data_IF_434293914412
#
_entry.id   IF_434293914412
#
_cell.length_a   1.000
_cell.length_b   1.000
_cell.length_c   1.000
_cell.angle_alpha   90.00
_cell.angle_beta   90.00
_cell.angle_gamma   90.00
#
_symmetry.space_group_name_H-M   'P 1'
#
loop_
_entity.id
_entity.type
_entity.pdbx_description
1 polymer ?
#
# COMPACT_ATOMS: atom_id res chain seq x y z
N UNK A 1 -7.74 18.67 -5.30
CA UNK A 1 -7.16 18.42 -6.90
C UNK A 1 -7.56 17.08 -6.77
N UNK A 2 -7.13 16.64 -7.88
CA UNK A 2 -7.48 15.54 -8.69
C UNK A 2 -6.85 14.42 -8.28
N UNK A 3 -7.20 13.20 -7.55
CA UNK A 3 -6.97 12.27 -6.86
C UNK A 3 -5.98 11.66 -7.62
N UNK A 4 -6.54 11.08 -8.90
CA UNK A 4 -6.23 10.51 -10.05
C UNK A 4 -4.42 10.57 -10.56
N UNK A 5 -3.68 11.28 -10.56
CA UNK A 5 -2.06 11.33 -10.56
C UNK A 5 -2.03 10.04 -9.39
N UNK A 6 -2.50 10.48 -8.33
CA UNK A 6 -1.79 9.87 -6.82
C UNK A 6 -1.91 7.86 -6.94
N UNK A 7 -3.07 7.87 -7.45
CA UNK A 7 -3.95 6.68 -7.86
C UNK A 7 -2.94 5.89 -8.39
N UNK A 8 -2.50 6.75 -10.18
CA UNK A 8 -1.55 6.32 -11.05
C UNK A 8 -0.21 5.49 -10.71
N UNK A 9 -0.14 6.09 -9.68
CA UNK A 9 1.21 6.36 -8.29
C UNK A 9 1.38 4.76 -8.50
N UNK A 10 0.09 4.96 -7.35
CA UNK A 10 -0.21 3.75 -6.60
C UNK A 10 -0.10 2.67 -7.45
N UNK A 11 -1.30 2.42 -8.32
CA UNK A 11 -1.18 1.10 -9.14
C UNK A 11 0.17 0.96 -9.84
N UNK A 12 1.07 1.90 -10.55
CA UNK A 12 2.41 1.84 -10.83
C UNK A 12 3.27 0.90 -9.78
N UNK A 13 2.85 0.89 -8.94
CA UNK A 13 3.70 0.10 -7.56
C UNK A 13 3.43 -1.32 -7.91
N UNK A 14 2.53 -1.88 -8.63
CA UNK A 14 2.20 -3.46 -9.15
C UNK A 14 3.05 -3.97 -9.74
N UNK A 15 3.84 -3.46 -10.41
CA UNK A 15 5.16 -3.42 -10.84
C UNK A 15 5.89 -4.45 -10.19
N UNK A 16 5.89 -3.96 -8.78
CA UNK A 16 6.67 -4.64 -8.08
C UNK A 16 6.61 -6.43 -7.95
N UNK A 17 5.35 -6.25 -7.52
CA UNK A 17 4.82 -8.23 -7.11
C UNK A 17 4.82 -8.16 -8.59
N UNK A 18 4.11 -7.65 -9.67
CA UNK A 18 4.05 -8.41 -10.81
C UNK A 18 5.58 -9.03 -11.37
N UNK A 19 6.92 -7.70 -11.55
CA UNK A 19 7.47 -8.41 -12.09
C UNK A 19 8.14 -9.90 -11.73
N UNK A 20 8.26 -9.52 -9.85
CA UNK A 20 8.44 -11.25 -9.76
C UNK A 20 7.15 -12.42 -10.44
N UNK A 21 6.08 -11.91 -10.32
CA UNK A 21 5.26 -13.27 -10.82
C UNK A 21 5.41 -13.31 -12.04
N UNK A 22 5.89 -12.41 -12.73
CA UNK A 22 6.19 -12.90 -14.12
C UNK A 22 7.62 -13.59 -14.35
N UNK A 23 7.85 -13.85 -13.18
CA UNK A 23 9.43 -14.22 -13.37
C UNK A 23 10.35 -13.09 -14.39
N UNK A 24 10.33 -11.96 -14.12
CA UNK A 24 11.32 -10.98 -15.06
C UNK A 24 12.18 -10.50 -13.88
N UNK A 25 11.81 -10.52 -12.35
CA UNK A 25 12.99 -10.37 -11.22
C UNK A 25 12.75 -11.51 -10.29
N UNK A 26 13.74 -11.70 -9.56
CA UNK A 26 13.60 -12.16 -8.31
C UNK A 26 13.25 -11.55 -7.14
N UNK A 27 12.53 -12.05 -6.38
CA UNK A 27 12.00 -11.60 -5.02
C UNK A 27 13.35 -10.58 -4.02
N UNK A 28 14.44 -11.39 -4.25
CA UNK A 28 15.81 -10.44 -4.00
C UNK A 28 15.82 -9.33 -4.81
N UNK A 29 15.40 -9.23 -6.07
CA UNK A 29 16.12 -7.47 -6.85
C UNK A 29 14.97 -6.78 -6.56
N UNK A 30 13.39 -7.16 -6.54
CA UNK A 30 12.61 -6.76 -6.29
C UNK A 30 12.75 -5.95 -4.62
N UNK A 31 13.42 -6.79 -3.59
CA UNK A 31 13.61 -6.22 -2.30
C UNK A 31 14.48 -5.21 -2.56
N UNK A 32 15.07 -5.45 -2.94
CA UNK A 32 16.26 -4.06 -2.78
C UNK A 32 16.44 -3.66 -3.95
N UNK A 33 15.44 -3.56 -4.99
CA UNK A 33 14.87 -2.17 -5.66
C UNK A 33 14.23 -1.36 -4.77
N UNK A 34 13.40 -2.18 -4.09
CA UNK A 34 12.15 -1.20 -2.95
C UNK A 34 13.13 -0.62 -2.26
N UNK A 35 13.82 -1.29 -1.19
CA UNK A 35 14.80 -0.81 -0.49
C UNK A 35 15.99 0.73 -1.23
N UNK A 36 16.25 0.54 -1.82
CA UNK A 36 16.81 1.72 -2.80
C UNK A 36 16.11 2.92 -3.06
N UNK A 37 14.63 2.65 -3.49
CA UNK A 37 13.54 3.25 -4.00
C UNK A 37 12.95 3.91 -2.27
N UNK A 38 13.41 3.11 -1.48
CA UNK A 38 12.80 3.85 0.61
C UNK A 38 13.92 5.04 0.58
N UNK A 39 15.11 4.81 -0.15
CA UNK A 39 16.15 5.53 0.81
C UNK A 39 16.31 6.76 -0.07
N UNK A 40 15.71 6.45 -1.39
CA UNK A 40 16.13 7.67 -2.33
C UNK A 40 14.86 8.55 -2.35
N UNK A 41 13.31 8.26 -1.96
CA UNK A 41 12.29 8.74 -1.74
C UNK A 41 12.59 9.45 -0.11
N UNK A 42 13.26 8.94 0.74
CA UNK A 42 13.27 9.41 2.23
C UNK A 42 14.74 10.62 2.42
N UNK A 43 15.50 10.27 1.32
CA UNK A 43 16.01 11.90 0.85
C UNK A 43 15.39 12.66 0.57
N UNK A 44 14.64 12.80 -0.74
CA UNK A 44 13.92 13.74 -1.48
C UNK A 44 12.80 14.07 -0.49
N UNK A 45 12.16 13.47 0.09
CA UNK A 45 11.30 14.15 1.52
C UNK A 45 12.06 14.97 2.16
N UNK A 46 13.35 14.61 2.63
CA UNK A 46 14.04 15.33 3.63
C UNK A 46 14.00 16.86 2.93
N UNK A 47 15.03 16.79 1.94
CA UNK A 47 15.01 17.83 1.04
C UNK A 47 13.92 18.86 0.75
N UNK A 48 12.67 18.41 1.00
CA UNK A 48 10.99 18.75 0.98
C UNK A 48 11.35 19.47 1.97
N UNK A 49 10.87 18.63 2.83
CA UNK A 49 10.40 19.70 4.29
C UNK A 49 11.30 20.64 5.10
N UNK A 50 12.64 20.46 4.32
CA UNK A 50 13.64 21.31 4.68
C UNK A 50 13.02 22.56 4.13
N UNK A 51 12.54 22.42 2.85
CA UNK A 51 12.45 23.67 2.37
C UNK A 51 14.35 24.07 0.99
N UNK A 52 14.20 22.71 0.73
CA UNK A 52 15.55 22.82 -0.06
C UNK A 52 14.84 22.59 -1.54
N UNK A 53 13.73 21.48 -1.90
CA UNK A 53 13.48 21.81 -3.06
C UNK A 53 11.98 21.55 -2.58
N UNK A 54 11.58 22.61 -4.17
CA UNK A 54 10.13 22.44 -4.19
C UNK A 54 9.45 22.59 -5.52
N UNK A 55 8.85 21.29 -5.67
CA UNK A 55 9.18 20.80 -7.33
C UNK A 55 7.52 20.96 -7.56
N UNK A 56 7.35 21.15 -9.00
CA UNK A 56 6.04 20.90 -9.28
C UNK A 56 5.19 19.57 -8.48
N UNK A 57 5.82 18.56 -9.20
CA UNK A 57 5.25 17.04 -8.76
C UNK A 57 4.91 16.48 -7.28
N UNK A 58 5.66 17.60 -6.14
CA UNK A 58 5.03 17.78 -5.26
C UNK A 58 3.42 18.20 -4.67
N UNK A 59 3.98 18.95 -5.60
CA UNK A 59 1.82 19.64 -5.40
C UNK A 59 1.09 18.72 -6.22
N UNK A 60 1.43 17.80 -6.84
CA UNK A 60 0.28 16.92 -6.97
C UNK A 60 0.35 15.61 -6.25
N UNK A 61 1.04 15.27 -5.35
CA UNK A 61 1.34 13.87 -4.91
C UNK A 61 1.45 14.02 -3.01
N UNK A 62 1.19 15.69 -2.93
CA UNK A 62 0.82 15.72 -1.40
C UNK A 62 -0.38 16.26 -1.72
N UNK A 63 -1.10 16.25 -0.01
CA UNK A 63 -2.21 16.55 0.28
C UNK A 63 -1.86 18.14 1.01
N UNK A 64 -2.92 19.06 1.05
CA UNK A 64 -2.90 20.02 1.63
C UNK A 64 -2.10 20.21 3.40
N UNK A 65 -2.66 18.80 4.25
CA UNK A 65 -2.35 18.01 4.98
C UNK A 65 -1.00 17.67 5.60
N UNK A 66 -0.43 16.85 4.23
CA UNK A 66 0.68 16.56 4.40
C UNK A 66 2.10 17.70 3.85
N UNK A 67 1.94 18.82 3.23
CA UNK A 67 2.51 19.63 3.34
C UNK A 67 3.54 19.90 4.20
N UNK A 68 3.69 19.85 5.48
CA UNK A 68 4.54 20.16 6.57
C UNK A 68 4.95 18.93 7.13
N UNK A 69 4.34 17.76 6.68
CA UNK A 69 4.19 16.32 7.66
C UNK A 69 5.37 15.47 6.29
N UNK A 70 5.27 14.28 6.66
CA UNK A 70 5.76 12.86 5.98
C UNK A 70 4.47 12.72 4.86
N UNK A 71 5.20 12.86 3.30
CA UNK A 71 3.67 12.35 2.73
C UNK A 71 3.23 10.89 2.30
N UNK A 72 2.23 10.97 1.97
CA UNK A 72 1.84 9.37 1.89
C UNK A 72 2.56 8.32 0.97
N UNK A 73 3.23 8.86 -0.28
CA UNK A 73 4.20 8.36 -0.85
C UNK A 73 5.03 7.87 -0.24
N UNK A 74 5.66 8.50 1.03
CA UNK A 74 6.94 7.63 1.37
C UNK A 74 6.57 6.39 2.32
N UNK A 75 4.81 6.70 2.97
CA UNK A 75 4.61 5.85 3.52
C UNK A 75 4.48 4.79 2.54
N UNK A 76 4.02 4.82 1.33
CA UNK A 76 3.86 3.95 0.93
C UNK A 76 5.06 3.09 0.12
N UNK A 77 5.93 3.68 0.03
CA UNK A 77 7.79 3.10 -0.55
C UNK A 77 8.36 2.05 0.58
N UNK A 78 7.83 3.03 1.78
CA UNK A 78 7.93 1.88 3.29
C UNK A 78 7.19 0.72 3.94
N UNK A 79 6.30 1.14 3.20
CA UNK A 79 5.14 -0.13 3.56
C UNK A 79 5.34 -1.37 2.57
N UNK A 80 5.48 -1.03 1.00
CA UNK A 80 5.91 -1.82 0.12
C UNK A 80 7.54 -2.79 0.23
N UNK A 81 8.28 -1.75 0.93
CA UNK A 81 9.66 -2.25 1.36
C UNK A 81 9.21 -2.78 2.29
N UNK A 82 8.59 -2.91 3.59
CA UNK A 82 8.55 -3.51 4.67
C UNK A 82 7.83 -4.82 4.69
N UNK A 83 7.49 -4.95 3.32
CA UNK A 83 6.03 -5.89 3.19
C UNK A 83 6.95 -6.85 2.71
N UNK A 84 7.97 -6.95 1.80
CA UNK A 84 9.10 -7.41 1.08
C UNK A 84 9.60 -7.77 1.91
N UNK A 85 9.93 -7.70 2.80
CA UNK A 85 11.42 -8.08 3.89
C UNK A 85 11.02 -8.43 4.96
N UNK A 86 9.42 -8.79 5.44
CA UNK A 86 9.12 -9.49 6.18
C UNK A 86 8.76 -10.56 5.96
N UNK A 87 8.07 -10.63 4.79
CA UNK A 87 7.00 -12.03 4.64
C UNK A 87 7.28 -12.80 2.98
N UNK A 88 7.28 -14.12 3.21
CA UNK A 88 7.57 -14.55 1.80
C UNK A 88 6.61 -14.41 0.91
N UNK A 89 7.53 -14.57 -0.39
CA UNK A 89 6.73 -13.75 -1.79
C UNK A 89 5.34 -13.85 -1.71
N UNK A 90 4.94 -15.81 -1.37
CA UNK A 90 3.94 -15.71 -1.34
C UNK A 90 2.89 -15.03 -0.79
N UNK A 91 3.11 -14.28 0.32
CA UNK A 91 2.69 -14.15 1.19
C UNK A 91 2.39 -12.38 1.29
N UNK A 92 3.47 -11.71 0.74
CA UNK A 92 3.98 -10.33 0.31
C UNK A 92 3.65 -9.82 -1.01
N UNK A 93 3.42 -11.00 -1.94
CA UNK A 93 2.78 -10.31 -3.25
C UNK A 93 1.38 -9.81 -3.18
N UNK A 94 0.96 -10.88 -2.75
CA UNK A 94 -1.05 -11.00 -2.98
C UNK A 94 -0.91 -9.62 -1.64
N UNK A 95 -0.64 -9.28 -0.85
CA UNK A 95 -0.46 -7.98 0.28
C UNK A 95 -0.22 -6.87 -0.64
N UNK A 96 0.90 -6.52 -0.95
CA UNK A 96 1.32 -5.57 -1.88
C UNK A 96 0.37 -4.93 -3.14
N UNK A 97 -0.32 -6.50 -3.58
CA UNK A 97 -1.47 -6.00 -4.49
C UNK A 97 -2.74 -5.31 -4.21
N UNK A 98 -3.13 -5.91 -2.96
CA UNK A 98 -4.32 -5.40 -2.04
C UNK A 98 -3.78 -3.80 -1.83
N UNK A 99 -2.50 -3.27 -1.74
CA UNK A 99 -2.39 -1.81 -1.81
C UNK A 99 -2.33 -1.42 -3.03
N UNK A 100 -2.01 -1.75 -3.92
CA UNK A 100 -1.49 -1.39 -5.29
C UNK A 100 -2.77 -1.25 -6.14
N UNK A 101 -3.79 -2.47 -6.36
CA UNK A 101 -5.06 -2.38 -6.85
C UNK A 101 -6.48 -2.32 -5.81
N UNK A 102 -6.25 -2.90 -4.87
CA UNK A 102 -7.86 -2.70 -3.79
C UNK A 102 -7.84 -1.30 -3.56
N UNK A 103 -6.63 -0.08 -2.52
CA UNK A 103 -6.80 1.41 -2.60
C UNK A 103 -7.02 1.73 -3.59
N UNK A 104 -6.46 1.99 -4.85
CA UNK A 104 -7.35 2.71 -6.09
C UNK A 104 -8.17 2.85 -6.18
N UNK A 105 -9.20 1.52 -6.16
CA UNK A 105 -10.42 0.98 -6.94
C UNK A 105 -11.13 1.25 -5.83
N UNK A 106 -10.77 1.32 -4.00
CA UNK A 106 -11.46 1.62 -3.04
C UNK A 106 -11.77 3.28 -3.16
N UNK A 107 -10.09 4.31 -3.37
CA UNK A 107 -10.32 5.61 -3.25
C UNK A 107 -11.49 5.91 -4.21
N UNK A 108 -11.42 5.18 -5.36
CA UNK A 108 -12.25 5.93 -6.81
C UNK A 108 -13.61 5.79 -6.44
N UNK A 109 -13.98 4.42 -5.44
CA UNK A 109 -15.29 4.50 -5.00
C UNK A 109 -16.12 5.48 -4.19
N UNK A 110 -15.18 6.15 -2.95
CA UNK A 110 -15.23 6.65 -1.85
C UNK A 110 -15.67 7.83 -2.47
N UNK A 111 -16.79 8.52 -1.65
CA UNK A 111 -16.49 9.90 -1.46
C UNK A 111 -16.06 10.66 -0.52
N UNK A 112 -14.89 9.96 1.08
CA UNK A 112 -14.55 10.63 1.62
C UNK A 112 -13.05 10.36 1.54
N UNK A 113 -12.32 11.64 1.38
CA UNK A 113 -10.94 11.84 1.40
C UNK A 113 -10.27 11.52 2.71
N UNK A 114 -10.99 11.59 4.41
CA UNK A 114 -10.72 11.26 5.60
C UNK A 114 -11.88 10.88 5.96
N UNK A 115 -11.91 9.35 6.75
CA UNK A 115 -12.75 9.44 7.47
C UNK A 115 -13.03 7.61 7.32
N UNK A 116 -14.41 7.11 7.47
CA UNK A 116 -15.03 5.74 7.62
C UNK A 116 -15.50 5.64 5.91
N UNK A 117 -14.69 4.64 5.15
CA UNK A 117 -15.78 4.42 3.94
C UNK A 117 -17.00 3.92 4.01
N UNK A 118 -17.73 3.80 3.10
CA UNK A 118 -19.36 3.25 2.74
C UNK A 118 -19.11 2.02 3.04
N UNK A 119 -20.15 1.47 3.42
CA UNK A 119 -20.00 0.22 3.74
C UNK A 119 -19.80 -0.65 2.27
N UNK A 120 -20.54 -0.54 1.24
CA UNK A 120 -20.59 -0.74 0.19
C UNK A 120 -19.55 -0.47 -0.76
N UNK A 121 -18.12 0.52 -0.95
CA UNK A 121 -17.19 0.40 -1.22
C UNK A 121 -16.21 -0.50 -0.41
N UNK A 122 -16.00 -0.76 1.01
CA UNK A 122 -15.82 -2.07 1.61
C UNK A 122 -16.15 -2.99 1.11
N UNK A 123 -17.42 -3.42 1.22
CA UNK A 123 -17.75 -4.89 0.23
C UNK A 123 -17.03 -5.01 -0.82
N UNK A 124 -16.50 -3.43 -1.82
CA UNK A 124 -15.85 -3.86 -3.29
C UNK A 124 -14.81 -4.16 -2.74
N UNK A 125 -14.17 -3.49 -1.89
CA UNK A 125 -12.21 -3.81 -1.34
C UNK A 125 -11.86 -4.98 -1.22
N UNK A 126 -12.82 -5.65 -0.20
CA UNK A 126 -12.90 -7.50 0.49
C UNK A 126 -12.96 -7.86 -0.64
N UNK A 127 -14.08 -8.06 -1.44
CA UNK A 127 -14.38 -8.69 -2.95
C UNK A 127 -12.76 -8.84 -3.76
N UNK A 128 -12.03 -7.87 -4.11
CA UNK A 128 -11.10 -7.13 -4.90
C UNK A 128 -9.90 -7.55 -4.36
N UNK A 129 -9.57 -7.15 -2.89
CA UNK A 129 -8.90 -8.18 -2.28
C UNK A 129 -8.76 -9.69 -1.93
N UNK A 130 -9.87 -9.91 -1.96
CA UNK A 130 -10.03 -11.82 -2.15
C UNK A 130 -9.59 -12.58 -3.19
N UNK A 131 -10.11 -11.66 -4.25
CA UNK A 131 -10.17 -11.79 -5.66
C UNK A 131 -8.42 -11.99 -6.03
N UNK A 132 -7.84 -11.67 -5.55
CA UNK A 132 -6.41 -11.01 -5.82
C UNK A 132 -5.74 -12.55 -4.68
N UNK A 133 -6.10 -12.86 -3.44
CA UNK A 133 -5.47 -14.13 -3.01
C UNK A 133 -5.89 -15.37 -3.78
N UNK A 134 -6.96 -15.52 -3.70
CA UNK A 134 -7.70 -16.43 -4.95
C UNK A 134 -6.63 -16.33 -6.42
N UNK A 135 -6.53 -15.91 -7.19
CA UNK A 135 -5.90 -15.69 -8.16
C UNK A 135 -3.93 -16.20 -8.05
N UNK A 136 -3.79 -15.82 -6.90
CA UNK A 136 -2.37 -16.29 -6.07
C UNK A 136 -1.98 -17.63 -5.47
N UNK A 137 -3.43 -18.14 -5.29
CA UNK A 137 -3.65 -19.63 -4.94
C UNK A 137 -3.21 -19.47 -3.07
N UNK A 138 -3.31 -18.36 -2.59
CA UNK A 138 -3.49 -18.10 -0.91
C UNK A 138 -4.21 -19.25 -0.43
N UNK A 139 -3.59 -20.18 1.07
CA UNK A 139 -4.94 -20.73 1.56
C UNK A 139 -6.18 -19.98 1.82
N UNK A 140 -7.29 -21.15 1.38
CA UNK A 140 -8.80 -20.06 1.95
C UNK A 140 -9.00 -19.24 3.14
N UNK A 141 -8.14 -19.85 3.92
CA UNK A 141 -8.56 -19.10 5.62
C UNK A 141 -7.43 -17.60 5.83
N UNK A 142 -6.47 -17.97 5.19
CA UNK A 142 -5.32 -16.88 4.75
C UNK A 142 -5.89 -15.65 3.68
N UNK A 143 -6.19 -15.96 3.16
CA UNK A 143 -6.77 -15.26 1.50
C UNK A 143 -8.22 -14.43 2.31
N UNK A 144 -8.71 -15.58 3.02
CA UNK A 144 -10.48 -14.30 3.48
C UNK A 144 -9.47 -13.46 4.47
N UNK A 145 -9.48 -13.98 5.50
CA UNK A 145 -8.89 -13.13 7.05
C UNK A 145 -7.51 -11.88 6.41
N UNK A 146 -7.03 -11.76 5.34
CA UNK A 146 -6.11 -11.14 4.76
C UNK A 146 -7.05 -9.84 3.90
N UNK A 147 -7.81 -10.43 3.16
CA UNK A 147 -8.63 -9.62 2.73
C UNK A 147 -9.41 -8.54 3.60
N UNK A 148 -9.62 -9.00 4.28
CA UNK A 148 -10.92 -8.98 5.47
C UNK A 148 -9.69 -7.78 6.37
N UNK A 149 -8.59 -7.83 6.48
CA UNK A 149 -7.76 -7.13 7.31
C UNK A 149 -7.36 -6.16 6.39
N UNK A 150 -7.27 -5.94 4.84
CA UNK A 150 -6.81 -5.31 4.00
C UNK A 150 -8.04 -4.36 4.17
N UNK A 151 -9.00 -4.62 3.90
CA UNK A 151 -10.42 -3.62 4.11
C UNK A 151 -10.62 -3.17 5.65
N UNK A 152 -9.81 -3.61 6.36
CA UNK A 152 -10.02 -2.76 7.49
C UNK A 152 -9.16 -2.06 7.55
N UNK A 153 -8.13 -2.26 7.41
CA UNK A 153 -7.09 -1.19 7.36
C UNK A 153 -7.35 0.22 6.14
N UNK A 154 -7.99 -0.19 4.60
CA UNK A 154 -8.34 0.63 4.05
C UNK A 154 -9.92 1.25 4.28
N UNK A 155 -10.69 1.17 5.31
CA UNK A 155 -11.48 1.81 5.91
C UNK A 155 -11.36 2.80 7.21
N UNK A 156 -10.42 2.46 7.90
CA UNK A 156 -9.86 3.71 8.80
C UNK A 156 -8.96 4.53 8.28
N UNK A 157 -8.29 5.48 8.17
CA UNK A 157 -7.34 6.21 8.15
C UNK A 157 -6.68 6.60 9.97
N UNK A 158 -5.77 5.98 10.43
CA UNK A 158 -5.54 6.34 11.97
C UNK A 158 -5.22 6.96 12.05
N UNK A 159 -4.90 8.04 13.07
CA UNK A 159 -4.32 9.47 13.30
C UNK A 159 -3.17 8.51 14.61
N UNK A 160 -2.05 8.77 14.54
CA UNK A 160 -1.16 8.27 15.57
C UNK A 160 -0.37 9.67 15.77
N UNK A 161 0.03 9.96 16.91
CA UNK A 161 0.90 11.26 17.39
C UNK A 161 0.37 12.68 16.70
N UNK A 162 -0.94 12.52 15.97
CA UNK A 162 -0.89 14.04 15.31
C UNK A 162 -1.01 13.61 13.36
N UNK A 163 0.01 12.24 13.17
CA UNK A 163 0.52 12.11 12.15
C UNK A 163 -0.87 11.06 11.58
N UNK A 164 -1.13 11.30 10.28
CA UNK A 164 -2.03 10.16 9.59
C UNK A 164 -1.21 8.91 9.15
N UNK A 165 -1.46 7.90 10.12
CA UNK A 165 -1.02 6.67 9.47
C UNK A 165 -1.69 6.43 8.57
N UNK A 166 -1.14 6.75 7.43
CA UNK A 166 -1.61 6.11 5.67
C UNK A 166 -2.15 4.70 5.72
N UNK A 167 -3.44 4.37 4.78
CA UNK A 167 -3.54 2.72 4.53
C UNK A 167 -2.38 2.40 3.37
N UNK A 168 -1.87 3.31 2.92
CA UNK A 168 -0.16 2.79 2.44
C UNK A 168 0.73 2.33 3.06
N UNK A 169 0.64 2.64 4.61
CA UNK A 169 1.53 1.51 5.49
C UNK A 169 1.08 0.13 5.83
N UNK A 170 -0.59 0.38 6.47
CA UNK A 170 -1.23 0.00 6.81
C UNK A 170 -1.82 -1.82 6.32
N UNK A 171 -2.49 -1.42 4.96
CA UNK A 171 -3.31 -2.20 4.04
C UNK A 171 -2.11 -3.32 4.13
N UNK A 172 -0.84 -3.36 3.53
CA UNK A 172 0.12 -4.43 2.96
C UNK A 172 0.60 -5.33 4.08
N UNK A 173 0.54 -4.63 5.34
CA UNK A 173 1.32 -4.88 6.74
C UNK A 173 0.38 -5.60 7.12
N UNK A 174 -0.74 -5.40 7.35
CA UNK A 174 -1.91 -5.82 8.37
C UNK A 174 -2.00 -7.10 7.44
N UNK A 175 -2.57 -6.88 6.12
CA UNK A 175 -2.84 -8.03 5.48
C UNK A 175 -1.48 -9.15 5.33
N UNK A 176 -0.32 -8.66 5.32
CA UNK A 176 0.50 -9.40 5.27
C UNK A 176 0.74 -10.36 6.60
N UNK A 177 0.72 -9.58 7.92
CA UNK A 177 0.80 -10.32 9.08
C UNK A 177 -0.63 -10.99 9.08
N UNK A 178 -1.60 -11.27 9.02
CA UNK A 178 -2.30 -11.82 9.10
C UNK A 178 -2.26 -12.84 8.20
N UNK A 179 -2.21 -13.06 6.88
CA UNK A 179 -2.06 -14.19 6.14
C UNK A 179 -0.90 -14.85 6.68
N UNK A 180 -0.11 -14.29 7.02
CA UNK A 180 1.50 -15.17 7.29
C UNK A 180 1.25 -16.28 8.69
N UNK A 181 0.43 -15.42 9.64
CA UNK A 181 -0.25 -15.81 10.95
C UNK A 181 -0.63 -17.14 10.73
N UNK A 182 -1.75 -17.02 9.80
CA UNK A 182 -2.77 -17.85 9.61
C UNK A 182 -1.75 -19.36 9.07
N UNK A 183 -1.13 -18.99 7.84
CA UNK A 183 -0.24 -19.44 6.91
C UNK A 183 0.49 -20.75 7.65
N UNK A 184 1.27 -19.66 8.87
CA UNK A 184 1.81 -20.51 10.02
C UNK A 184 1.56 -21.75 10.74
N UNK A 185 -0.01 -21.33 10.69
CA UNK A 185 -1.12 -22.38 11.80
C UNK A 185 -1.62 -23.09 11.11
N UNK A 186 -1.06 -23.53 9.62
CA UNK A 186 -1.65 -24.65 8.82
C UNK A 186 -0.90 -25.76 8.74
#
# INVERSE_FOLDING_TARGET
MSELPRRLVHLSGSAAPLTYLFGVLTWREVSLILLGLTLLVGVLETLRLKGHIDWWIYDKLTREYEEDDVAGYVLYVVGMTATAWLFDPAVAAPAMLMLTVGDPISGYLSSADLGEKEWWVMAVTFGVCLAITVLLGVPVLAGVLGAAAATVADARTPIVAGYVVDDNLTIPLCAGTVMWLVVALL
#
